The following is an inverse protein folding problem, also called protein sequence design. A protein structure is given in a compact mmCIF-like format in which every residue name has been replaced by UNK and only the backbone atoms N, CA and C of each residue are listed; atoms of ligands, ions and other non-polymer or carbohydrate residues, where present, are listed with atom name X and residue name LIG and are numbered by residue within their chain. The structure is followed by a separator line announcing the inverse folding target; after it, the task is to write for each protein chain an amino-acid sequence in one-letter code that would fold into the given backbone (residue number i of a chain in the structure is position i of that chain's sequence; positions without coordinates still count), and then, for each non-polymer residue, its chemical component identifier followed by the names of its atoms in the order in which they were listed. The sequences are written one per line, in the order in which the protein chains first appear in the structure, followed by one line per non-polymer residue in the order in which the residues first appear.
data_IF_930975519222
#
_entry.id   IF_930975519222
#
_cell.length_a   1.000
_cell.length_b   1.000
_cell.length_c   1.000
_cell.angle_alpha   90.00
_cell.angle_beta   90.00
_cell.angle_gamma   90.00
#
_symmetry.space_group_name_H-M   'P 1'
#
loop_
_entity.id
_entity.type
_entity.pdbx_description
1 polymer ?
#
# COMPACT_ATOMS: atom_id res chain seq x y z
N UNK A 1 -18.63 17.43 -11.81
CA UNK A 1 -17.91 16.63 -10.97
C UNK A 1 -18.54 16.99 -9.77
N UNK A 2 -18.59 15.84 -8.80
CA UNK A 2 -18.74 15.91 -7.52
C UNK A 2 -17.37 16.30 -6.82
N UNK A 3 -17.91 17.13 -5.64
CA UNK A 3 -16.94 17.25 -4.61
C UNK A 3 -16.53 16.02 -3.58
N UNK A 4 -15.02 15.94 -3.10
CA UNK A 4 -14.49 14.77 -3.11
C UNK A 4 -13.73 15.67 -1.58
N UNK A 5 -13.51 14.34 -0.59
CA UNK A 5 -13.34 14.59 0.73
C UNK A 5 -11.49 14.33 0.37
N UNK A 6 -10.41 15.13 1.07
CA UNK A 6 -9.28 15.07 1.08
C UNK A 6 -8.89 13.94 0.81
N UNK A 7 -9.10 13.27 2.36
CA UNK A 7 -8.88 11.43 2.37
C UNK A 7 -8.98 10.18 1.15
N UNK A 8 -9.89 10.35 0.47
CA UNK A 8 -10.34 9.94 -0.78
C UNK A 8 -9.31 10.86 -1.88
N UNK A 9 -9.21 11.98 -2.38
CA UNK A 9 -8.49 12.42 -2.98
C UNK A 9 -6.59 12.00 -2.87
N UNK A 10 -6.51 12.27 -1.82
CA UNK A 10 -4.88 11.78 -1.77
C UNK A 10 -4.60 10.47 -1.49
N UNK A 11 -5.52 9.47 -1.36
CA UNK A 11 -5.13 7.91 -1.05
C UNK A 11 -4.22 7.51 -2.37
N UNK A 12 -3.05 7.52 -1.33
CA UNK A 12 -2.03 6.71 -2.62
C UNK A 12 -2.41 5.71 -3.40
N UNK A 13 -1.92 5.66 -4.70
CA UNK A 13 -2.48 4.59 -5.97
C UNK A 13 -1.46 3.63 -6.23
N UNK A 14 0.16 3.97 -5.90
CA UNK A 14 1.23 3.84 -5.96
C UNK A 14 2.30 3.46 -4.82
N UNK A 15 2.94 2.15 -4.99
CA UNK A 15 3.82 2.14 -3.95
C UNK A 15 5.26 3.45 -3.74
N UNK A 16 5.66 4.22 -4.38
CA UNK A 16 6.25 5.15 -4.15
C UNK A 16 5.35 6.00 -3.35
N UNK A 17 3.90 6.53 -3.73
CA UNK A 17 3.33 7.73 -3.20
C UNK A 17 2.95 7.19 -1.48
N UNK A 18 3.23 6.09 -1.20
CA UNK A 18 3.01 6.05 0.64
C UNK A 18 4.22 6.54 1.05
N UNK A 19 3.12 6.68 2.41
CA UNK A 19 4.35 7.34 3.18
C UNK A 19 4.55 6.77 4.59
N UNK A 20 6.14 6.26 4.91
CA UNK A 20 6.61 4.79 5.76
C UNK A 20 5.60 3.79 5.22
N UNK A 21 6.06 3.12 6.75
CA UNK A 21 5.98 1.88 6.05
C UNK A 21 6.96 0.52 5.13
N UNK A 22 7.79 1.16 5.73
CA UNK A 22 9.37 0.92 4.80
C UNK A 22 9.48 -0.69 4.82
N UNK A 23 9.54 -1.26 5.84
CA UNK A 23 9.51 -2.69 5.62
C UNK A 23 8.48 -3.33 5.13
N UNK A 24 6.97 -2.69 5.42
CA UNK A 24 6.00 -3.54 4.52
C UNK A 24 6.12 -3.34 3.25
N UNK A 25 6.39 -2.25 2.58
CA UNK A 25 6.87 -2.09 1.23
C UNK A 25 7.98 -2.81 0.46
N UNK A 26 8.98 -2.85 1.48
CA UNK A 26 10.16 -3.89 1.17
C UNK A 26 9.69 -5.38 0.60
N UNK A 27 8.96 -5.64 1.39
CA UNK A 27 8.81 -6.75 1.50
C UNK A 27 7.77 -7.34 0.61
N UNK A 28 6.33 -6.46 0.20
CA UNK A 28 5.58 -6.73 -0.87
C UNK A 28 6.08 -6.75 -2.25
N UNK A 29 6.71 -5.44 -2.21
CA UNK A 29 7.74 -4.73 -3.87
C UNK A 29 8.51 -6.66 -4.03
N UNK A 30 9.66 -6.57 -2.66
CA UNK A 30 10.31 -7.91 -3.43
C UNK A 30 9.77 -9.04 -3.73
N UNK A 31 8.48 -9.59 -2.86
CA UNK A 31 7.58 -10.65 -3.34
C UNK A 31 6.96 -10.78 -4.58
N UNK A 32 6.54 -9.91 -5.46
CA UNK A 32 6.31 -9.18 -6.36
C UNK A 32 7.22 -9.37 -7.42
N UNK A 33 8.14 -8.83 -7.29
CA UNK A 33 9.32 -8.48 -8.48
C UNK A 33 10.10 -10.18 -8.55
N UNK A 34 10.09 -11.22 -7.57
CA UNK A 34 10.50 -12.33 -7.19
C UNK A 34 9.38 -13.42 -7.84
N UNK A 35 8.17 -13.28 -8.09
CA UNK A 35 6.95 -14.06 -8.17
C UNK A 35 7.06 -15.03 -7.21
N UNK A 36 6.68 -14.20 -5.72
CA UNK A 36 7.04 -15.10 -4.61
C UNK A 36 5.86 -14.87 -3.43
N UNK A 37 4.47 -14.60 -4.00
CA UNK A 37 3.68 -13.93 -3.57
C UNK A 37 3.16 -15.31 -2.74
N UNK A 38 2.44 -14.84 -1.56
CA UNK A 38 1.86 -16.09 -0.63
C UNK A 38 0.00 -16.46 -0.80
N UNK A 39 -0.21 -17.29 -0.25
CA UNK A 39 -1.76 -17.12 -1.12
C UNK A 39 -2.57 -16.21 0.28
N UNK A 40 -1.94 -15.78 1.09
CA UNK A 40 -2.76 -14.65 2.09
C UNK A 40 -1.52 -13.78 2.28
N UNK A 41 -2.25 -12.37 3.14
CA UNK A 41 -1.54 -11.51 3.68
C UNK A 41 -2.60 -10.64 4.69
N UNK A 42 -1.98 -10.39 6.06
CA UNK A 42 -2.65 -10.39 6.79
C UNK A 42 -2.49 -8.31 6.72
N UNK A 43 -2.90 -7.56 7.14
CA UNK A 43 -2.41 -6.30 7.61
C UNK A 43 -2.84 -6.29 8.96
N UNK A 44 -2.42 -5.37 9.58
CA UNK A 44 -3.19 -4.80 10.76
C UNK A 44 -2.16 -3.31 11.27
N UNK A 45 -3.11 -2.81 12.23
CA UNK A 45 -2.24 -1.26 12.44
C UNK A 45 -3.87 -0.44 12.83
N UNK A 46 -3.42 0.78 13.87
CA UNK A 46 -4.74 1.40 14.40
C UNK A 46 -5.14 2.22 12.71
N UNK A 47 -6.59 2.95 13.36
CA UNK A 47 -7.12 3.57 12.13
C UNK A 47 -6.10 4.89 12.13
#
# INVERSE_FOLDING_TARGET
MAYQVLARKWRPHNFPEMVGQAHVLRALTNALDNDRLHHAYLFTGTR
#
